data_IF_512931017283
#
_entry.id   IF_512931017283
#
_cell.length_a   1.000
_cell.length_b   1.000
_cell.length_c   1.000
_cell.angle_alpha   90.00
_cell.angle_beta   90.00
_cell.angle_gamma   90.00
#
_symmetry.space_group_name_H-M   'P 1'
#
loop_
_entity.id
_entity.type
_entity.pdbx_description
1 polymer ?
#
# COMPACT_ATOMS: atom_id res chain seq x y z
N UNK A 1 -7.74 16.25 -60.58
CA UNK A 1 -6.31 15.58 -60.69
C UNK A 1 -5.85 16.72 -59.65
N UNK A 2 -5.68 16.34 -58.19
CA UNK A 2 -5.05 17.16 -57.14
C UNK A 2 -4.46 16.41 -56.18
N UNK A 3 -2.90 15.92 -56.60
CA UNK A 3 -2.78 14.59 -54.91
C UNK A 3 -1.66 15.41 -54.47
N UNK A 4 -1.55 16.30 -53.25
CA UNK A 4 -0.46 16.52 -52.79
C UNK A 4 0.18 15.68 -52.28
N UNK A 5 1.14 14.83 -52.08
CA UNK A 5 2.20 14.36 -51.81
C UNK A 5 2.99 14.55 -50.92
N UNK A 6 3.01 14.56 -49.58
CA UNK A 6 4.21 15.37 -48.87
C UNK A 6 5.46 14.49 -48.86
N UNK A 7 6.09 14.49 -48.81
CA UNK A 7 7.85 13.50 -49.25
C UNK A 7 7.99 13.04 -47.34
N UNK A 8 8.17 11.86 -47.80
CA UNK A 8 8.20 11.02 -47.03
C UNK A 8 10.20 10.78 -46.68
N UNK A 9 10.63 11.71 -45.71
CA UNK A 9 12.15 12.43 -45.18
C UNK A 9 11.94 12.56 -43.75
N UNK A 10 11.64 11.48 -42.97
CA UNK A 10 12.04 11.52 -41.43
C UNK A 10 13.01 10.40 -41.10
N UNK A 11 14.26 11.44 -41.05
CA UNK A 11 15.63 11.04 -40.34
C UNK A 11 15.49 10.31 -39.33
N UNK A 12 15.95 9.09 -39.04
CA UNK A 12 16.40 8.72 -38.22
C UNK A 12 17.45 8.82 -37.81
N UNK A 13 17.70 9.24 -36.34
CA UNK A 13 19.09 9.96 -35.86
C UNK A 13 19.37 8.49 -35.16
N UNK A 14 19.90 7.54 -36.00
CA UNK A 14 20.81 6.18 -34.72
C UNK A 14 21.57 6.76 -34.22
N UNK A 15 21.63 7.23 -32.71
CA UNK A 15 22.50 7.34 -32.03
C UNK A 15 22.94 5.60 -31.57
N UNK A 16 24.36 5.83 -32.56
CA UNK A 16 25.38 4.71 -32.03
C UNK A 16 26.43 5.69 -31.44
N UNK A 17 27.35 4.68 -30.54
CA UNK A 17 28.36 4.75 -29.95
C UNK A 17 28.84 5.79 -28.94
N UNK A 18 28.40 5.75 -27.57
CA UNK A 18 29.81 5.54 -26.66
C UNK A 18 29.49 4.50 -25.65
N UNK A 19 30.53 3.66 -25.87
CA UNK A 19 30.75 2.93 -24.61
C UNK A 19 32.19 3.09 -24.31
N UNK A 20 32.27 2.91 -22.68
CA UNK A 20 33.21 3.06 -22.26
C UNK A 20 32.83 4.43 -20.86
N UNK A 21 32.23 3.91 -19.91
CA UNK A 21 33.00 4.70 -18.60
C UNK A 21 33.33 3.57 -17.57
N UNK A 22 34.25 3.32 -17.50
CA UNK A 22 34.88 2.72 -16.60
C UNK A 22 34.19 2.06 -15.52
N UNK A 23 34.77 0.76 -15.24
CA UNK A 23 34.22 0.19 -13.93
C UNK A 23 35.41 0.47 -12.81
N UNK A 24 34.94 1.20 -11.36
CA UNK A 24 35.52 0.84 -10.19
C UNK A 24 34.67 1.76 -9.28
N UNK A 25 33.39 1.68 -8.71
CA UNK A 25 33.27 2.11 -7.51
C UNK A 25 32.26 0.99 -6.34
N UNK A 26 32.24 -0.10 -6.44
CA UNK A 26 31.44 -0.76 -5.90
C UNK A 26 32.72 -0.77 -4.87
N UNK A 27 32.86 -0.55 -3.84
CA UNK A 27 33.32 -0.78 -2.36
C UNK A 27 32.43 0.09 -1.47
N UNK A 28 32.08 -1.24 -0.61
CA UNK A 28 30.99 -1.54 0.41
C UNK A 28 30.68 -0.13 1.18
N UNK A 29 29.15 0.15 0.84
CA UNK A 29 28.12 0.22 1.61
C UNK A 29 26.76 -0.86 2.22
N UNK A 30 27.34 -1.83 3.01
CA UNK A 30 26.89 -2.54 2.94
C UNK A 30 26.52 -2.48 4.76
N UNK A 31 27.31 -1.75 5.25
CA UNK A 31 27.05 -1.48 6.79
C UNK A 31 26.57 -0.21 7.60
N UNK A 32 25.79 0.46 6.78
CA UNK A 32 25.35 1.56 7.29
C UNK A 32 23.39 1.37 8.17
N UNK A 33 23.51 0.18 8.35
CA UNK A 33 22.34 0.00 9.35
C UNK A 33 22.83 0.38 10.72
N UNK A 34 22.30 1.79 10.72
CA UNK A 34 22.39 2.11 12.20
C UNK A 34 22.30 0.92 13.17
N UNK A 35 23.06 0.60 14.39
CA UNK A 35 23.28 -0.42 15.75
C UNK A 35 21.75 -0.26 16.49
N UNK A 36 21.43 -1.36 17.02
CA UNK A 36 20.07 -1.17 17.52
C UNK A 36 20.14 -0.19 18.93
N UNK A 37 21.28 0.13 19.14
CA UNK A 37 21.10 1.66 20.21
C UNK A 37 21.03 2.87 19.72
N UNK A 38 21.37 3.02 18.37
CA UNK A 38 21.40 4.04 18.04
C UNK A 38 20.23 4.23 16.92
N UNK A 39 18.89 3.27 16.70
CA UNK A 39 17.73 3.07 16.23
C UNK A 39 16.65 3.16 17.07
N UNK A 40 17.31 2.85 18.67
CA UNK A 40 16.42 3.58 19.74
C UNK A 40 16.32 4.64 20.00
N UNK A 41 17.61 5.73 19.80
CA UNK A 41 17.86 6.82 19.45
C UNK A 41 16.90 7.90 18.84
N UNK A 42 16.94 7.68 17.67
CA UNK A 42 16.14 8.25 16.65
C UNK A 42 14.82 7.72 16.57
N UNK A 43 14.17 6.90 17.64
CA UNK A 43 12.70 6.52 17.63
C UNK A 43 12.41 7.68 19.16
N UNK A 44 13.33 7.84 20.07
CA UNK A 44 12.85 8.74 20.76
C UNK A 44 12.80 10.26 20.61
N UNK A 45 13.81 10.70 19.42
CA UNK A 45 13.95 11.65 19.08
C UNK A 45 12.54 12.51 18.37
N UNK A 46 12.29 11.62 17.67
CA UNK A 46 11.21 11.28 16.46
C UNK A 46 9.78 11.97 17.26
N UNK A 47 9.79 10.52 18.77
CA UNK A 47 8.54 10.81 19.66
C UNK A 47 8.31 11.92 20.46
N UNK A 48 9.65 12.53 20.59
CA UNK A 48 9.98 14.16 21.02
C UNK A 48 9.33 15.20 20.64
N UNK A 49 9.35 15.44 19.18
CA UNK A 49 9.27 16.36 18.44
C UNK A 49 7.62 16.20 18.37
N UNK A 50 7.06 14.67 18.16
CA UNK A 50 5.75 14.56 17.66
C UNK A 50 5.19 14.80 19.24
N UNK A 51 5.13 15.08 20.03
CA UNK A 51 4.48 15.47 21.67
C UNK A 51 4.76 17.30 21.63
N UNK A 52 5.85 17.57 21.03
CA UNK A 52 5.35 18.84 20.73
C UNK A 52 5.02 19.70 19.77
N UNK A 53 4.47 19.25 18.85
CA UNK A 53 3.67 19.61 17.80
C UNK A 53 2.01 19.40 18.29
N UNK A 54 1.71 18.65 19.24
CA UNK A 54 0.53 18.78 19.83
C UNK A 54 -0.30 19.88 20.69
N UNK A 55 0.27 20.90 20.96
CA UNK A 55 -0.15 21.52 21.84
C UNK A 55 -0.06 23.13 20.99
N UNK A 56 0.20 23.13 19.90
CA UNK A 56 0.43 24.71 19.34
C UNK A 56 -1.00 24.87 18.65
N UNK A 57 -2.08 24.32 18.87
CA UNK A 57 -3.73 24.96 18.13
C UNK A 57 -4.76 25.17 19.29
N UNK A 58 -4.85 25.80 20.51
CA UNK A 58 -5.33 26.33 20.64
C UNK A 58 -5.60 27.98 20.39
N UNK A 59 -6.27 27.84 18.78
CA UNK A 59 -7.03 29.26 18.71
C UNK A 59 -8.27 29.51 19.14
N UNK A 60 -8.07 30.25 20.11
CA UNK A 60 -9.51 31.03 20.90
C UNK A 60 -10.18 31.99 19.54
N UNK A 61 -10.49 31.24 18.67
CA UNK A 61 -11.53 31.90 17.59
C UNK A 61 -13.00 31.73 18.38
N UNK A 62 -13.44 33.38 18.27
CA UNK A 62 -14.51 33.74 18.61
C UNK A 62 -15.47 32.81 18.08
N UNK A 63 -16.55 32.25 18.12
CA UNK A 63 -17.30 31.09 17.12
C UNK A 63 -18.48 31.94 15.83
N UNK A 64 -18.53 33.35 16.65
CA UNK A 64 -19.43 34.26 15.76
C UNK A 64 -18.31 34.77 14.33
N UNK A 65 -17.11 34.54 14.51
CA UNK A 65 -16.31 34.91 13.46
C UNK A 65 -15.99 33.79 12.72
N UNK A 66 -15.85 32.19 13.21
CA UNK A 66 -15.41 31.04 12.20
C UNK A 66 -16.93 30.66 11.30
N UNK A 67 -18.18 31.26 11.81
CA UNK A 67 -19.41 31.17 10.49
C UNK A 67 -18.87 32.15 9.90
N UNK A 68 -18.48 32.93 9.56
CA UNK A 68 -18.42 33.68 8.03
C UNK A 68 -16.96 33.48 7.44
N UNK A 69 -16.45 32.28 7.84
CA UNK A 69 -15.72 31.90 6.84
C UNK A 69 -16.04 30.71 6.40
N UNK A 70 -16.07 30.32 5.18
CA UNK A 70 -16.21 29.06 4.63
C UNK A 70 -15.47 28.13 5.15
N UNK A 71 -16.23 26.96 5.93
CA UNK A 71 -15.40 25.86 6.45
C UNK A 71 -14.09 25.29 5.77
N UNK A 72 -12.98 25.48 6.27
CA UNK A 72 -12.14 24.55 5.51
C UNK A 72 -12.61 23.06 4.98
N UNK A 73 -11.77 22.73 3.75
CA UNK A 73 -12.00 21.26 3.56
C UNK A 73 -11.36 20.63 4.02
N UNK A 74 -11.77 19.64 5.24
CA UNK A 74 -10.88 18.42 5.49
C UNK A 74 -10.69 17.63 3.99
N UNK A 75 -9.37 16.95 4.19
CA UNK A 75 -9.02 15.98 3.05
C UNK A 75 -9.55 14.44 3.72
N UNK A 76 -10.76 13.76 3.49
CA UNK A 76 -10.85 12.28 3.51
C UNK A 76 -10.62 11.51 2.98
N UNK A 77 -9.50 10.94 2.70
CA UNK A 77 -8.65 9.69 1.59
C UNK A 77 -9.94 8.74 1.69
N UNK A 78 -10.55 8.21 2.78
CA UNK A 78 -11.26 7.02 2.68
C UNK A 78 -12.84 6.88 2.10
N UNK A 79 -13.08 8.42 2.30
CA UNK A 79 -13.95 8.51 1.35
C UNK A 79 -14.29 8.83 -0.68
N UNK A 80 -12.70 8.91 -0.72
CA UNK A 80 -12.25 8.93 -2.21
C UNK A 80 -13.06 7.82 -2.84
N UNK A 81 -13.23 7.92 -4.21
CA UNK A 81 -14.48 6.50 -4.73
C UNK A 81 -12.60 5.75 -5.27
N UNK A 82 -11.88 6.25 -5.50
CA UNK A 82 -10.57 5.08 -6.11
C UNK A 82 -10.00 4.41 -4.63
N UNK A 83 -10.20 4.86 -3.83
CA UNK A 83 -10.09 4.12 -2.40
C UNK A 83 -10.79 3.02 -2.01
N UNK A 84 -12.16 3.52 -2.15
CA UNK A 84 -13.61 2.82 -1.97
C UNK A 84 -13.16 1.52 -2.44
N UNK A 85 -13.30 1.88 -4.30
CA UNK A 85 -13.24 1.11 -5.17
C UNK A 85 -12.02 -0.06 -4.70
N UNK A 86 -10.81 0.16 -4.69
CA UNK A 86 -9.95 -0.51 -4.41
C UNK A 86 -10.12 -1.37 -3.05
N UNK A 87 -10.48 -0.86 -1.95
CA UNK A 87 -10.91 -1.85 -0.40
C UNK A 87 -12.13 -2.98 -1.24
N UNK A 88 -12.74 -2.36 -1.83
CA UNK A 88 -14.14 -3.71 -2.37
C UNK A 88 -13.34 -4.82 -2.99
N UNK A 89 -12.33 -4.52 -4.26
CA UNK A 89 -11.85 -4.89 -5.23
C UNK A 89 -11.04 -6.09 -4.18
N UNK A 90 -10.60 -5.49 -3.14
CA UNK A 90 -8.96 -6.47 -2.51
C UNK A 90 -10.27 -7.27 -1.46
N UNK A 91 -11.55 -6.87 -0.98
CA UNK A 91 -12.39 -7.56 -0.35
C UNK A 91 -13.27 -9.05 -0.70
N UNK A 92 -13.22 -8.49 -2.00
CA UNK A 92 -14.11 -9.39 -3.63
C UNK A 92 -15.46 -8.80 -3.23
N UNK A 93 -15.64 -7.65 -2.80
CA UNK A 93 -16.85 -7.13 -2.70
C UNK A 93 -17.44 -6.88 -4.30
N UNK A 94 -18.71 -6.88 -4.65
CA UNK A 94 -19.25 -5.78 -5.50
C UNK A 94 -19.00 -4.58 -5.62
N UNK A 95 -18.76 -3.98 -6.76
CA UNK A 95 -18.04 -2.75 -6.87
C UNK A 95 -18.29 -2.06 -8.18
N UNK A 96 -18.62 -0.86 -8.36
CA UNK A 96 -18.25 0.39 -9.78
C UNK A 96 -17.38 0.66 -10.18
N UNK A 97 -16.87 -0.16 -11.92
CA UNK A 97 -15.69 0.48 -12.53
C UNK A 97 -15.71 2.06 -12.74
N UNK A 98 -14.38 2.20 -12.95
CA UNK A 98 -14.43 3.64 -13.14
C UNK A 98 -15.11 4.11 -14.96
N UNK A 99 -15.47 3.10 -15.28
CA UNK A 99 -16.35 3.09 -16.43
C UNK A 99 -17.81 2.91 -16.27
N UNK A 100 -18.13 3.10 -14.72
CA UNK A 100 -19.91 2.96 -14.45
C UNK A 100 -20.30 1.17 -14.54
N UNK A 101 -19.24 0.56 -15.15
CA UNK A 101 -19.93 -0.94 -15.04
C UNK A 101 -19.79 -1.59 -14.10
N UNK A 102 -20.81 -2.37 -13.48
CA UNK A 102 -20.51 -3.44 -12.12
C UNK A 102 -20.41 -4.43 -12.01
N UNK A 103 -19.19 -4.60 -11.32
CA UNK A 103 -18.59 -6.06 -10.90
C UNK A 103 -19.32 -6.53 -9.50
N UNK A 104 -19.41 -8.14 -9.83
CA UNK A 104 -19.95 -8.94 -8.54
C UNK A 104 -18.67 -8.99 -8.07
N UNK A 105 -19.57 -9.49 -6.59
CA UNK A 105 -18.63 -9.89 -5.89
C UNK A 105 -18.06 -11.20 -6.45
N UNK A 106 -16.72 -11.51 -5.85
CA UNK A 106 -16.16 -12.67 -5.93
C UNK A 106 -16.64 -13.60 -4.86
N UNK A 107 -16.72 -14.88 -5.47
CA UNK A 107 -17.11 -16.21 -4.73
C UNK A 107 -15.94 -17.28 -5.00
N UNK A 108 -15.64 -18.05 -4.04
CA UNK A 108 -14.76 -18.84 -3.55
C UNK A 108 -15.56 -20.10 -3.98
N UNK A 109 -15.02 -20.99 -5.03
CA UNK A 109 -15.98 -22.21 -5.77
C UNK A 109 -15.72 -23.36 -4.77
N UNK A 110 -16.70 -24.12 -4.79
CA UNK A 110 -16.37 -25.44 -3.89
C UNK A 110 -14.66 -25.94 -3.92
N UNK A 111 -14.33 -26.50 -2.85
CA UNK A 111 -12.83 -27.29 -3.03
C UNK A 111 -12.93 -27.99 -4.09
N UNK A 112 -11.43 -28.11 -5.09
CA UNK A 112 -11.05 -29.66 -6.02
C UNK A 112 -11.61 -30.55 -5.06
N UNK A 113 -11.98 -31.37 -6.05
CA UNK A 113 -12.50 -33.01 -5.64
C UNK A 113 -10.97 -33.98 -5.77
N UNK A 114 -11.16 -34.91 -4.69
CA UNK A 114 -10.57 -35.73 -5.19
C UNK A 114 -9.52 -36.63 -6.62
N UNK A 115 -10.15 -36.11 -7.47
CA UNK A 115 -9.87 -36.35 -8.59
C UNK A 115 -9.36 -34.96 -9.52
N UNK A 116 -9.23 -34.07 -8.36
CA UNK A 116 -8.05 -32.94 -9.27
C UNK A 116 -7.01 -33.56 -9.51
N UNK A 117 -6.60 -32.97 -11.08
CA UNK A 117 -5.10 -33.57 -11.58
C UNK A 117 -4.05 -32.99 -10.63
N UNK A 118 -4.28 -32.03 -10.25
CA UNK A 118 -2.85 -31.34 -9.37
C UNK A 118 -3.30 -31.49 -8.04
N UNK A 119 -4.19 -32.99 -7.61
CA UNK A 119 -4.16 -33.00 -6.24
C UNK A 119 -3.82 -31.75 -4.96
N UNK A 120 -4.57 -30.72 -5.56
CA UNK A 120 -4.29 -29.83 -4.40
C UNK A 120 -4.78 -29.59 -3.12
N UNK A 121 -5.34 -30.41 -3.00
CA UNK A 121 -6.27 -30.66 -1.26
C UNK A 121 -5.04 -31.66 -0.48
N UNK A 122 -4.10 -32.23 -1.27
CA UNK A 122 -2.97 -33.34 -0.10
C UNK A 122 -1.76 -31.96 -0.12
N UNK A 123 -1.61 -30.76 -0.64
CA UNK A 123 -0.90 -30.04 -0.34
C UNK A 123 -0.97 -29.11 0.18
N UNK A 124 -1.91 -29.09 0.96
CA UNK A 124 -2.36 -27.71 2.20
C UNK A 124 -2.00 -28.14 3.54
N UNK A 125 -2.22 -29.70 3.46
CA UNK A 125 -2.13 -29.69 4.89
C UNK A 125 -1.09 -29.17 5.73
N UNK A 126 0.15 -29.09 5.47
CA UNK A 126 1.26 -28.41 6.03
C UNK A 126 1.21 -26.81 6.41
N UNK A 127 0.26 -25.93 5.53
CA UNK A 127 -0.42 -24.94 6.07
C UNK A 127 -1.37 -24.47 6.70
N UNK A 128 -2.13 -25.61 6.87
CA UNK A 128 -3.49 -25.52 7.77
C UNK A 128 -2.97 -26.14 8.81
N UNK A 129 -1.70 -26.86 8.95
CA UNK A 129 -1.59 -27.27 10.43
C UNK A 129 -0.74 -26.42 10.87
N UNK A 130 0.09 -25.37 10.48
CA UNK A 130 0.47 -23.77 10.38
C UNK A 130 -0.11 -23.04 11.41
N UNK A 131 -1.19 -23.21 10.06
CA UNK A 131 -1.99 -21.79 11.03
C UNK A 131 -3.00 -22.35 12.24
N UNK A 132 -3.68 -23.40 12.33
CA UNK A 132 -4.18 -24.09 13.05
C UNK A 132 -3.15 -23.91 14.72
N UNK A 133 -1.88 -24.48 14.37
CA UNK A 133 -0.88 -24.66 15.24
C UNK A 133 -0.76 -22.99 16.11
N UNK A 134 -0.24 -22.29 15.26
CA UNK A 134 -0.49 -20.59 15.69
C UNK A 134 -1.46 -20.14 16.53
N UNK A 135 -2.70 -20.39 16.04
CA UNK A 135 -3.96 -19.67 16.46
C UNK A 135 -3.69 -20.42 18.04
N UNK A 136 -3.53 -21.93 18.11
CA UNK A 136 -3.59 -22.44 19.47
C UNK A 136 -2.53 -21.68 20.66
N UNK A 137 -1.54 -22.20 19.98
CA UNK A 137 -0.34 -20.79 20.46
C UNK A 137 -0.73 -19.70 21.12
N UNK A 138 -1.66 -18.68 20.21
CA UNK A 138 -2.10 -17.41 20.86
C UNK A 138 -2.77 -17.19 21.36
N UNK A 139 -3.49 -18.07 22.50
CA UNK A 139 -4.38 -17.98 22.80
C UNK A 139 -4.11 -18.37 24.62
N UNK A 140 -2.57 -18.08 24.96
CA UNK A 140 -2.41 -17.56 26.34
C UNK A 140 -1.98 -16.58 26.33
N UNK A 141 -2.61 -15.36 26.87
CA UNK A 141 -2.80 -15.03 28.09
C UNK A 141 -3.75 -13.52 28.22
N UNK A 142 -5.22 -13.98 28.47
CA UNK A 142 -5.89 -12.48 29.53
C UNK A 142 -6.68 -13.41 30.25
N UNK A 143 -6.01 -13.79 31.31
CA UNK A 143 -6.87 -13.82 32.62
C UNK A 143 -6.87 -12.69 33.93
N UNK A 144 -7.52 -11.54 33.19
CA UNK A 144 -8.02 -11.04 34.66
C UNK A 144 -8.68 -12.12 35.27
N UNK A 145 -7.58 -11.72 37.11
CA UNK A 145 -8.25 -12.23 37.88
C UNK A 145 -8.21 -11.15 38.87
N UNK A 146 -9.57 -10.19 38.68
CA UNK A 146 -10.44 -9.41 40.03
C UNK A 146 -9.53 -9.95 41.35
N UNK A 147 -9.12 -8.82 41.93
CA UNK A 147 -9.36 -8.76 43.52
C UNK A 147 -8.59 -7.64 43.88
#
# INVERSE_FOLDING_TARGET
MHKTGVPDDYIHHENQDDASIEGQAEQENHDLLPRPQERRELQKEGEAERENREDVIRVDANDEDLQKRGRKRTRNPNEWKRNIQKRLKYTGKAYVSTTGKEKSAKTIGASCGVSCALRCSSHFEARETLLRAIGAAGSRENNDTLF
#
